data_IF_206698510721
#
_entry.id   IF_206698510721
#
_cell.length_a   1.000
_cell.length_b   1.000
_cell.length_c   1.000
_cell.angle_alpha   90.00
_cell.angle_beta   90.00
_cell.angle_gamma   90.00
#
_symmetry.space_group_name_H-M   'P 1'
#
loop_
_entity.id
_entity.type
_entity.pdbx_description
1 polymer ?
#
# COMPACT_ATOMS: atom_id res chain seq x y z
N UNK A 1 1.45 11.69 1.73
CA UNK A 1 1.39 11.63 0.18
C UNK A 1 2.70 11.07 -0.10
N UNK A 2 2.87 9.64 -0.16
CA UNK A 2 4.03 9.33 -0.65
C UNK A 2 4.08 9.03 -2.12
N UNK A 3 4.99 10.02 -2.60
CA UNK A 3 5.66 10.05 -4.15
C UNK A 3 6.20 9.03 -3.56
N UNK A 4 6.17 7.81 -4.38
CA UNK A 4 6.79 6.57 -4.91
C UNK A 4 7.42 6.59 -6.47
N UNK A 5 8.68 7.15 -6.64
CA UNK A 5 9.71 8.06 -7.51
C UNK A 5 10.16 6.56 -7.96
N UNK A 6 9.15 5.74 -8.69
CA UNK A 6 9.17 4.52 -9.02
C UNK A 6 9.86 5.07 -10.26
N UNK A 7 11.17 4.41 -10.72
CA UNK A 7 12.06 4.53 -12.00
C UNK A 7 12.27 2.81 -12.57
N UNK A 8 11.81 2.80 -13.48
CA UNK A 8 11.80 1.63 -14.87
C UNK A 8 13.09 1.52 -15.51
N UNK A 9 13.98 0.48 -15.13
CA UNK A 9 15.67 0.44 -15.48
C UNK A 9 15.24 -0.64 -16.56
N UNK A 10 16.21 -0.24 -17.11
CA UNK A 10 16.37 -1.30 -18.57
C UNK A 10 18.07 -1.78 -18.79
N UNK A 11 17.75 -2.53 -18.79
CA UNK A 11 19.19 -3.53 -19.29
C UNK A 11 19.68 -2.75 -20.63
N UNK A 12 21.21 -2.47 -20.45
CA UNK A 12 21.80 -1.72 -21.58
C UNK A 12 22.22 -2.72 -22.47
N UNK A 13 21.29 -2.34 -23.99
CA UNK A 13 21.44 -3.06 -25.25
C UNK A 13 22.36 -2.68 -25.45
N UNK A 14 24.40 -3.63 -25.59
CA UNK A 14 25.24 -3.47 -26.53
C UNK A 14 24.74 -3.42 -27.67
N UNK A 15 23.57 -3.58 -28.31
CA UNK A 15 22.84 -3.49 -30.17
C UNK A 15 22.44 -1.91 -29.68
N UNK A 16 23.34 -1.42 -30.92
CA UNK A 16 23.04 -0.26 -31.59
C UNK A 16 21.33 0.15 -31.87
N UNK A 17 20.80 -0.88 -32.41
CA UNK A 17 19.47 -1.07 -33.00
C UNK A 17 18.62 -0.97 -32.30
N UNK A 18 18.43 -1.53 -30.73
CA UNK A 18 17.80 -1.62 -29.78
C UNK A 18 18.07 0.00 -28.60
N UNK A 19 19.60 0.23 -28.97
CA UNK A 19 19.00 1.99 -28.52
C UNK A 19 18.59 3.02 -29.24
N UNK A 20 18.70 2.71 -30.53
CA UNK A 20 17.97 3.34 -31.56
C UNK A 20 16.42 3.58 -31.43
N UNK A 21 15.62 2.88 -30.46
CA UNK A 21 14.33 2.03 -30.88
C UNK A 21 13.96 2.51 -29.49
N UNK A 22 14.46 2.51 -28.47
CA UNK A 22 14.04 2.63 -27.15
C UNK A 22 14.72 4.68 -27.36
N UNK A 23 15.63 5.58 -27.53
CA UNK A 23 15.56 6.61 -27.73
C UNK A 23 14.55 7.35 -28.75
N UNK A 24 13.68 6.99 -29.46
CA UNK A 24 12.74 6.96 -30.04
C UNK A 24 11.11 7.11 -28.82
N UNK A 25 11.18 6.18 -27.92
CA UNK A 25 10.18 5.94 -27.25
C UNK A 25 9.94 7.32 -26.52
N UNK A 26 8.56 7.73 -26.03
CA UNK A 26 8.28 8.59 -25.35
C UNK A 26 8.52 8.72 -23.65
N UNK A 27 9.68 9.87 -22.89
CA UNK A 27 10.09 9.60 -21.50
C UNK A 27 11.40 8.62 -21.55
N UNK A 28 11.60 8.46 -22.46
CA UNK A 28 12.90 7.62 -22.71
C UNK A 28 14.59 8.72 -22.10
N UNK A 29 15.45 8.04 -21.23
CA UNK A 29 16.09 8.48 -20.70
C UNK A 29 17.35 7.96 -20.21
N UNK A 30 18.49 7.86 -21.00
CA UNK A 30 19.76 7.64 -20.78
C UNK A 30 20.61 7.96 -19.11
N UNK A 31 21.10 7.07 -18.67
CA UNK A 31 22.36 7.31 -17.32
C UNK A 31 23.25 6.92 -17.80
N UNK A 32 24.22 8.29 -17.93
CA UNK A 32 25.71 7.64 -18.59
C UNK A 32 26.49 7.19 -17.19
N UNK A 33 25.48 7.36 -16.02
CA UNK A 33 26.59 6.82 -14.63
C UNK A 33 26.54 4.96 -14.45
N UNK A 34 25.29 4.91 -15.04
CA UNK A 34 24.67 3.34 -15.26
C UNK A 34 24.90 2.68 -16.35
N UNK A 35 25.07 3.22 -17.73
CA UNK A 35 25.36 3.20 -18.96
C UNK A 35 23.84 2.70 -19.62
N UNK A 36 22.83 2.89 -18.64
CA UNK A 36 21.48 2.39 -18.83
C UNK A 36 20.13 2.60 -19.18
N UNK A 37 19.14 2.54 -19.98
CA UNK A 37 17.92 3.57 -20.39
C UNK A 37 17.34 3.33 -19.04
N UNK A 38 16.37 4.32 -18.59
CA UNK A 38 15.73 4.39 -17.45
C UNK A 38 14.27 5.22 -18.32
N UNK A 39 12.54 5.07 -17.39
CA UNK A 39 11.78 5.71 -17.83
C UNK A 39 11.23 5.60 -16.01
N UNK A 40 10.78 6.76 -16.33
CA UNK A 40 9.81 7.42 -15.09
C UNK A 40 8.36 6.63 -14.92
N UNK A 41 8.55 6.35 -13.72
CA UNK A 41 6.92 4.83 -13.27
C UNK A 41 5.56 5.93 -14.38
N UNK A 42 5.44 7.13 -14.03
CA UNK A 42 4.40 7.66 -14.37
C UNK A 42 4.57 8.06 -15.92
N UNK A 43 5.35 7.85 -17.27
CA UNK A 43 5.53 8.13 -18.27
C UNK A 43 5.84 6.61 -18.79
N UNK A 44 6.33 5.62 -18.32
CA UNK A 44 6.02 4.42 -18.58
C UNK A 44 4.70 3.50 -19.29
N UNK A 45 5.00 3.54 -20.32
CA UNK A 45 4.12 2.73 -20.98
C UNK A 45 4.47 1.47 -22.01
N UNK A 46 3.91 0.44 -20.70
CA UNK A 46 4.89 -1.67 -21.68
C UNK A 46 3.95 -1.59 -22.25
N UNK A 47 2.68 -1.28 -23.43
CA UNK A 47 2.41 -1.88 -24.04
C UNK A 47 3.11 -1.15 -25.10
N UNK A 48 3.33 0.19 -25.47
CA UNK A 48 4.20 0.55 -26.46
C UNK A 48 5.96 -0.27 -26.60
N UNK A 49 6.13 -0.27 -24.99
CA UNK A 49 7.72 -0.57 -25.26
C UNK A 49 7.65 -2.00 -26.07
N UNK A 50 6.64 -2.61 -25.30
CA UNK A 50 7.10 -4.12 -25.53
C UNK A 50 6.69 -4.39 -27.22
N UNK A 51 5.75 -3.40 -27.35
CA UNK A 51 5.24 -3.49 -28.92
C UNK A 51 6.43 -3.63 -30.19
N UNK A 52 7.45 -2.24 -29.57
CA UNK A 52 8.57 -1.52 -30.25
C UNK A 52 10.26 -2.60 -29.92
N UNK A 53 9.95 -3.24 -29.14
CA UNK A 53 11.00 -4.03 -28.80
C UNK A 53 10.45 -5.84 -29.02
N UNK A 54 9.88 -6.31 -28.84
CA UNK A 54 9.03 -7.44 -28.98
C UNK A 54 10.05 -8.40 -30.52
N UNK A 55 9.98 -7.27 -31.73
CA UNK A 55 10.12 -7.89 -32.82
C UNK A 55 12.03 -7.63 -33.57
N UNK A 56 12.39 -6.92 -32.01
CA UNK A 56 13.95 -7.15 -32.42
C UNK A 56 14.86 -7.47 -31.10
N UNK A 57 13.90 -7.78 -29.81
CA UNK A 57 14.66 -8.21 -28.78
C UNK A 57 13.65 -9.16 -27.93
N UNK A 58 14.15 -9.91 -27.44
CA UNK A 58 13.61 -11.20 -26.29
C UNK A 58 13.83 -10.14 -25.36
N UNK A 59 12.00 -9.98 -24.55
CA UNK A 59 12.15 -8.84 -23.44
C UNK A 59 11.50 -10.16 -21.93
N UNK A 60 12.68 -10.28 -21.18
CA UNK A 60 12.40 -10.98 -20.47
C UNK A 60 11.44 -9.99 -18.78
N UNK A 61 10.38 -10.64 -18.95
CA UNK A 61 9.35 -9.72 -17.73
C UNK A 61 8.93 -10.27 -16.70
N UNK A 62 10.08 -12.05 -16.35
CA UNK A 62 9.55 -12.70 -15.81
C UNK A 62 9.39 -12.33 -13.86
N UNK A 63 10.45 -11.57 -13.73
CA UNK A 63 10.43 -10.41 -12.47
C UNK A 63 8.44 -10.00 -12.05
N UNK A 64 8.47 -9.10 -12.95
CA UNK A 64 7.11 -8.61 -13.61
C UNK A 64 5.92 -9.71 -13.33
N UNK A 65 6.13 -10.82 -13.77
CA UNK A 65 4.96 -11.87 -13.85
C UNK A 65 4.84 -12.67 -12.00
N UNK A 66 5.92 -12.31 -11.86
CA UNK A 66 6.06 -12.96 -10.31
C UNK A 66 5.74 -12.02 -9.26
N UNK A 67 5.83 -10.85 -9.86
CA UNK A 67 5.24 -9.85 -8.97
C UNK A 67 3.59 -10.32 -8.14
N UNK A 68 3.97 -10.48 -7.35
CA UNK A 68 2.44 -10.58 -6.27
C UNK A 68 1.71 -9.68 -6.89
N UNK A 69 0.59 -10.74 -7.75
CA UNK A 69 -0.78 -9.63 -8.54
C UNK A 69 -0.80 -8.58 -7.41
N UNK A 70 -1.19 -7.22 -7.90
CA UNK A 70 -1.19 -6.33 -6.70
C UNK A 70 -2.47 -7.14 -5.73
N UNK A 71 -2.29 -7.26 -4.79
CA UNK A 71 -3.19 -7.64 -3.90
C UNK A 71 -4.35 -6.57 -3.94
N UNK A 72 -5.42 -7.10 -4.69
CA UNK A 72 -6.86 -6.25 -4.57
C UNK A 72 -6.86 -6.39 -3.01
N UNK A 73 -6.20 -5.95 -2.10
CA UNK A 73 -6.97 -5.69 -1.02
C UNK A 73 -8.50 -6.20 -0.96
N UNK A 74 -8.74 -7.08 -0.68
CA UNK A 74 -10.07 -7.88 -0.87
C UNK A 74 -11.23 -7.15 -0.21
N UNK A 75 -11.42 -6.36 -1.18
CA UNK A 75 -12.20 -4.99 -1.03
C UNK A 75 -13.09 -4.94 0.75
N UNK A 76 -11.99 -4.29 0.96
CA UNK A 76 -11.81 -4.25 2.91
C UNK A 76 -13.15 -5.41 3.26
N UNK A 77 -12.96 -6.53 3.68
CA UNK A 77 -13.88 -7.46 4.43
C UNK A 77 -14.85 -6.45 4.68
N UNK A 78 -16.41 -6.44 4.23
CA UNK A 78 -16.66 -5.75 4.49
C UNK A 78 -17.33 -5.70 6.30
N UNK A 79 -16.41 -5.38 7.26
CA UNK A 79 -17.11 -5.81 8.57
C UNK A 79 -18.09 -5.48 8.79
N UNK A 80 -19.41 -6.32 8.77
CA UNK A 80 -20.73 -6.19 9.14
C UNK A 80 -20.58 -5.09 10.56
N UNK A 81 -21.27 -4.24 9.76
CA UNK A 81 -21.09 -2.74 11.04
C UNK A 81 -21.76 -3.04 11.62
N UNK A 82 -20.19 -3.07 12.89
CA UNK A 82 -20.88 -3.17 14.57
C UNK A 82 -21.65 -2.24 15.17
N UNK A 83 -22.65 -3.07 16.02
CA UNK A 83 -23.66 -1.93 16.54
C UNK A 83 -22.93 -0.64 17.06
N UNK A 84 -23.84 0.64 16.65
CA UNK A 84 -23.30 1.96 16.94
C UNK A 84 -23.11 1.32 18.81
N UNK A 85 -22.25 2.17 20.03
CA UNK A 85 -21.98 1.91 20.82
C UNK A 85 -21.77 3.61 21.39
N UNK A 86 -22.37 3.99 22.42
CA UNK A 86 -22.10 5.59 22.80
C UNK A 86 -21.08 5.62 23.77
N UNK A 87 -20.27 5.95 23.42
CA UNK A 87 -18.52 5.94 24.44
C UNK A 87 -18.78 7.06 24.93
N UNK A 88 -18.54 7.00 26.90
CA UNK A 88 -18.79 8.24 27.22
C UNK A 88 -17.43 9.32 26.83
N UNK A 89 -18.09 10.31 27.03
CA UNK A 89 -17.20 11.68 27.03
C UNK A 89 -15.78 11.42 28.30
N UNK A 90 -16.34 10.97 28.93
CA UNK A 90 -15.15 10.67 30.39
C UNK A 90 -13.84 10.02 30.05
N UNK A 91 -14.38 9.36 29.11
CA UNK A 91 -13.47 8.48 28.57
C UNK A 91 -12.01 8.62 27.55
N UNK A 92 -12.98 9.70 26.43
CA UNK A 92 -12.46 10.62 25.72
C UNK A 92 -11.39 11.39 26.20
N UNK A 93 -11.76 12.34 26.71
CA UNK A 93 -11.41 13.18 28.26
C UNK A 93 -10.07 12.49 28.69
N UNK A 94 -10.21 11.33 29.06
CA UNK A 94 -8.73 10.59 29.96
C UNK A 94 -8.03 10.21 28.30
N UNK A 95 -8.34 9.85 27.59
CA UNK A 95 -7.29 9.58 26.45
C UNK A 95 -6.07 11.07 25.84
N UNK A 96 -7.13 12.30 26.21
CA UNK A 96 -6.73 13.58 25.74
C UNK A 96 -6.12 14.22 26.80
N UNK A 97 -6.08 14.05 28.25
CA UNK A 97 -5.23 14.06 29.09
C UNK A 97 -4.24 13.58 28.77
N UNK A 98 -4.27 11.84 28.66
CA UNK A 98 -3.14 11.25 28.86
C UNK A 98 -2.14 11.85 27.48
N UNK A 99 -2.42 12.95 26.49
CA UNK A 99 -1.15 13.26 25.35
C UNK A 99 -0.94 11.87 24.28
N UNK A 100 -2.56 11.29 24.15
CA UNK A 100 -2.12 10.13 23.08
C UNK A 100 -2.09 10.58 21.66
N UNK A 101 -1.32 9.93 20.91
CA UNK A 101 -2.09 10.70 19.43
C UNK A 101 -2.81 9.88 18.66
N UNK A 102 -3.48 10.77 17.34
CA UNK A 102 -4.63 10.53 16.99
C UNK A 102 -5.31 9.22 16.61
N UNK A 103 -3.81 8.26 16.31
CA UNK A 103 -3.82 7.11 15.69
C UNK A 103 -4.01 6.08 17.07
N UNK A 104 -3.13 6.40 18.52
CA UNK A 104 -3.67 5.69 19.58
C UNK A 104 -5.10 6.12 20.40
N UNK A 105 -5.44 7.16 19.62
CA UNK A 105 -6.79 7.69 20.45
C UNK A 105 -7.94 6.56 19.72
N UNK A 106 -7.97 6.53 18.18
CA UNK A 106 -8.61 5.53 17.58
C UNK A 106 -8.60 3.97 17.71
N UNK A 107 -7.67 3.88 18.42
CA UNK A 107 -7.21 2.36 18.48
C UNK A 107 -7.83 2.08 19.88
N UNK A 108 -7.94 2.88 20.67
CA UNK A 108 -8.35 2.22 22.66
C UNK A 108 -9.60 3.26 22.57
N UNK A 109 -10.34 3.88 21.25
CA UNK A 109 -12.10 3.67 21.46
C UNK A 109 -12.34 2.80 20.81
N UNK A 110 -11.46 2.20 19.76
CA UNK A 110 -12.53 1.06 19.42
C UNK A 110 -12.38 -0.41 20.32
N UNK A 111 -11.28 -0.42 20.88
CA UNK A 111 -11.03 -1.81 21.75
C UNK A 111 -12.02 -1.33 23.09
N UNK A 112 -12.49 0.03 23.54
CA UNK A 112 -13.56 -0.05 24.62
C UNK A 112 -14.57 0.03 23.72
N UNK A 113 -14.77 0.74 22.76
CA UNK A 113 -16.42 -0.20 22.09
C UNK A 113 -16.45 -1.80 21.86
N UNK A 114 -15.17 -2.39 21.67
CA UNK A 114 -15.69 -3.82 21.73
C UNK A 114 -15.63 -4.60 22.87
N UNK A 115 -15.03 -3.94 24.20
CA UNK A 115 -15.36 -4.09 25.59
C UNK A 115 -16.79 -3.73 26.04
N UNK A 116 -17.12 -2.71 25.75
CA UNK A 116 -18.74 -2.63 25.91
C UNK A 116 -19.78 -3.38 24.88
N UNK A 117 -19.32 -3.87 23.73
CA UNK A 117 -20.47 -4.74 23.42
C UNK A 117 -20.39 -6.00 24.04
N UNK A 118 -19.21 -6.66 24.56
CA UNK A 118 -18.96 -7.61 24.82
C UNK A 118 -19.15 -8.16 26.45
N UNK A 119 -19.46 -6.67 27.39
CA UNK A 119 -20.39 -6.60 28.13
C UNK A 119 -21.86 -6.73 28.49
N UNK A 120 -22.12 -5.83 27.07
CA UNK A 120 -23.74 -5.32 26.86
C UNK A 120 -24.83 -6.58 27.61
N UNK A 121 -24.61 -7.99 27.40
CA UNK A 121 -25.82 -9.05 27.76
C UNK A 121 -25.11 -9.32 29.11
N UNK A 122 -23.84 -9.07 30.12
CA UNK A 122 -24.17 -9.39 31.32
C UNK A 122 -24.02 -8.51 32.40
N UNK A 123 -24.78 -8.69 33.31
CA UNK A 123 -24.73 -7.88 34.67
C UNK A 123 -23.49 -7.77 35.63
N UNK A 124 -23.49 -6.45 35.71
CA UNK A 124 -22.36 -5.84 36.33
C UNK A 124 -21.59 -6.02 37.09
N UNK A 125 -22.54 -7.16 37.72
CA UNK A 125 -22.37 -7.65 39.35
C UNK A 125 -21.50 -8.85 39.79
N UNK A 126 -21.37 -9.52 38.02
CA UNK A 126 -20.46 -10.63 37.61
C UNK A 126 -19.13 -10.49 37.24
N UNK A 127 -18.84 -9.19 36.69
CA UNK A 127 -16.88 -8.53 36.48
C UNK A 127 -15.58 -8.75 37.45
N UNK A 128 -15.74 -9.72 37.65
CA UNK A 128 -14.73 -10.15 38.38
C UNK A 128 -12.48 -10.07 37.92
N UNK A 129 -12.06 -9.14 38.70
CA UNK A 129 -10.92 -8.24 37.82
C UNK A 129 -10.12 -9.50 37.40
N UNK A 130 -10.42 -10.48 37.24
CA UNK A 130 -9.13 -11.82 36.74
C UNK A 130 -9.61 -11.65 34.73
N UNK A 131 -10.71 -11.09 34.91
CA UNK A 131 -11.54 -10.88 33.06
C UNK A 131 -10.47 -10.56 32.11
N UNK A 132 -10.18 -9.27 33.18
CA UNK A 132 -9.70 -8.19 32.37
C UNK A 132 -7.74 -8.03 32.69
N UNK A 133 -7.14 -8.85 32.59
CA UNK A 133 -5.79 -9.04 32.01
C UNK A 133 -5.37 -9.66 30.55
#
# INVERSE_FOLDING_TARGET
MYKSTGLVWCIHPADEVIAKTISKLPGARYSKSRAQWYFKRSEFDLHQFYAALSPIAFIDYTDLKNSPKPVQLPLSKVTPAKEPVNIPEAYTDTLIRKQYSEQTKKTYTAYFADFMRYFKDRALDGITRDETN
#
